data_IF_276168801833
#
_entry.id   IF_276168801833
#
_cell.length_a   1.000
_cell.length_b   1.000
_cell.length_c   1.000
_cell.angle_alpha   90.00
_cell.angle_beta   90.00
_cell.angle_gamma   90.00
#
_symmetry.space_group_name_H-M   'P 1'
#
loop_
_entity.id
_entity.type
_entity.pdbx_description
1 polymer ?
#
# COMPACT_ATOMS: atom_id res chain seq x y z
N UNK A 1 -8.15 -9.61 8.47
CA UNK A 1 -7.41 -10.73 8.09
C UNK A 1 -5.89 -9.67 7.48
N UNK A 2 -4.89 -10.21 6.82
CA UNK A 2 -3.71 -9.84 6.81
C UNK A 2 -2.78 -10.53 5.55
N UNK A 3 -2.55 -9.62 4.37
CA UNK A 3 -2.09 -9.95 3.67
C UNK A 3 -0.70 -9.38 3.21
N UNK A 4 0.55 -10.11 3.27
CA UNK A 4 1.82 -9.59 2.35
C UNK A 4 2.22 -10.10 1.39
N UNK A 5 2.16 -8.94 0.59
CA UNK A 5 3.11 -9.50 -0.99
C UNK A 5 4.62 -8.67 -1.11
N UNK A 6 5.67 -9.37 -1.60
CA UNK A 6 6.66 -8.89 -2.30
C UNK A 6 7.08 -9.58 -2.92
N UNK A 7 7.77 -8.51 -4.09
CA UNK A 7 7.92 -8.54 -5.68
C UNK A 7 9.88 -8.41 -5.98
N UNK A 8 10.46 -9.37 -6.21
CA UNK A 8 12.28 -8.55 -6.27
C UNK A 8 12.42 -9.14 -7.89
N UNK A 9 12.81 -8.28 -8.78
CA UNK A 9 13.21 -8.50 -10.15
C UNK A 9 14.84 -8.94 -9.75
N UNK A 10 15.22 -10.48 -10.63
CA UNK A 10 16.36 -10.95 -10.50
C UNK A 10 17.44 -10.17 -11.13
N UNK A 11 17.17 -9.72 -12.03
CA UNK A 11 18.11 -8.50 -12.90
C UNK A 11 18.14 -6.72 -12.73
N UNK A 12 17.31 -6.63 -12.88
CA UNK A 12 16.73 -4.62 -12.82
C UNK A 12 15.79 -4.97 -12.92
N UNK A 13 15.44 -3.45 -11.60
CA UNK A 13 14.22 -3.33 -11.03
C UNK A 13 14.24 -3.18 -9.55
N UNK A 14 13.04 -2.51 -8.79
CA UNK A 14 13.20 -2.35 -7.65
C UNK A 14 12.63 -3.50 -6.54
N UNK A 15 13.11 -3.97 -5.79
CA UNK A 15 11.92 -4.79 -4.80
C UNK A 15 11.13 -3.73 -4.12
N UNK A 16 9.94 -4.46 -4.02
CA UNK A 16 9.12 -3.80 -3.24
C UNK A 16 8.48 -4.65 -2.40
N UNK A 17 7.13 -4.22 -1.66
CA UNK A 17 6.35 -4.78 -0.42
C UNK A 17 5.22 -4.39 -0.53
N UNK A 18 4.25 -5.20 0.09
CA UNK A 18 3.04 -4.26 -0.16
C UNK A 18 1.91 -4.99 1.33
N UNK A 19 1.43 -4.46 2.16
CA UNK A 19 1.11 -4.89 3.23
C UNK A 19 -0.23 -4.72 3.40
N UNK A 20 -1.30 -5.40 3.66
CA UNK A 20 -2.81 -4.83 2.96
C UNK A 20 -3.96 -5.70 4.54
N UNK A 21 -4.48 -5.05 5.49
CA UNK A 21 -4.97 -5.73 6.47
C UNK A 21 -6.97 -5.02 6.42
N UNK A 22 -7.47 -6.44 6.35
CA UNK A 22 -8.90 -5.79 6.94
C UNK A 22 -9.31 -6.46 8.34
N UNK A 23 -10.41 -5.15 8.52
CA UNK A 23 -11.03 -5.81 9.78
C UNK A 23 -12.14 -5.86 9.10
N UNK A 24 -12.98 -7.36 9.62
CA UNK A 24 -14.09 -8.34 9.03
C UNK A 24 -13.71 -7.64 7.16
N UNK A 25 -15.06 -7.28 6.27
CA UNK A 25 -15.24 -7.10 4.73
C UNK A 25 -13.92 -5.86 4.39
N UNK A 26 -13.87 -4.70 5.61
CA UNK A 26 -13.53 -3.52 5.11
C UNK A 26 -12.03 -3.42 5.75
N UNK A 27 -11.73 -2.77 4.26
CA UNK A 27 -9.66 -2.29 4.07
C UNK A 27 -9.49 -1.63 5.74
N UNK A 28 -8.48 -2.05 5.91
CA UNK A 28 -8.57 -1.04 7.37
C UNK A 28 -6.64 -0.09 7.07
N UNK A 29 -5.95 -1.15 6.39
CA UNK A 29 -4.48 -0.68 6.62
C UNK A 29 -4.12 -0.94 5.01
N UNK A 30 -3.14 0.12 4.39
CA UNK A 30 -1.92 -0.70 3.28
C UNK A 30 -0.89 0.17 3.36
N UNK A 31 0.54 -0.77 3.50
CA UNK A 31 1.44 -0.12 3.68
C UNK A 31 2.19 -0.71 2.41
N UNK A 32 3.00 0.10 1.50
CA UNK A 32 3.78 0.25 0.19
C UNK A 32 4.74 0.63 0.79
N UNK A 33 5.87 -0.63 0.46
CA UNK A 33 7.54 0.15 0.53
C UNK A 33 8.33 -0.58 -1.30
N UNK A 34 8.89 0.59 -1.50
CA UNK A 34 9.78 0.73 -2.62
C UNK A 34 11.38 0.92 -2.57
N UNK A 35 11.63 -0.41 -2.45
CA UNK A 35 13.07 -0.31 -2.06
C UNK A 35 14.03 -0.25 -3.69
N UNK A 36 14.81 0.64 -3.41
CA UNK A 36 15.47 0.97 -4.92
C UNK A 36 16.01 3.05 -5.22
N UNK A 37 16.48 2.99 -5.88
CA UNK A 37 17.60 4.22 -6.41
C UNK A 37 16.07 5.13 -5.83
N UNK A 38 14.94 5.28 -5.95
CA UNK A 38 14.23 6.09 -5.57
C UNK A 38 13.10 5.23 -4.62
N UNK A 39 13.82 5.35 -2.81
CA UNK A 39 13.15 4.59 -2.06
C UNK A 39 11.54 5.65 -1.62
N UNK A 40 10.52 4.88 -1.98
CA UNK A 40 9.45 5.44 -1.35
C UNK A 40 8.44 4.64 -0.48
N UNK A 41 8.03 5.09 0.99
CA UNK A 41 7.09 4.32 1.61
C UNK A 41 5.25 5.02 1.48
N UNK A 42 4.35 4.33 1.79
CA UNK A 42 3.53 5.00 1.24
C UNK A 42 2.14 4.06 2.84
N UNK A 43 2.18 5.06 3.60
CA UNK A 43 1.17 4.26 4.19
C UNK A 43 -0.40 4.82 4.78
N UNK A 44 -1.85 3.88 3.83
CA UNK A 44 -2.79 4.62 4.64
C UNK A 44 -3.47 3.85 5.37
N UNK A 45 -4.57 5.06 6.17
CA UNK A 45 -5.81 3.99 7.49
C UNK A 45 -6.84 4.21 6.59
N UNK A 46 -7.90 3.36 6.84
CA UNK A 46 -9.34 3.62 7.06
C UNK A 46 -10.02 3.40 8.49
N UNK A 47 -11.22 3.92 8.83
CA UNK A 47 -11.48 4.38 9.96
C UNK A 47 -12.49 2.82 9.51
N UNK A 48 -13.35 2.78 10.27
CA UNK A 48 -14.25 1.42 10.70
C UNK A 48 -15.97 1.73 9.65
N UNK A 49 -15.30 3.11 8.78
CA UNK A 49 -16.36 3.23 8.12
C UNK A 49 -16.18 2.99 6.83
N UNK A 50 -14.66 2.46 6.60
CA UNK A 50 -13.71 2.70 5.36
C UNK A 50 -13.44 3.66 4.44
N UNK A 51 -13.65 4.71 5.22
CA UNK A 51 -12.62 6.39 5.22
C UNK A 51 -11.73 6.89 5.00
N UNK A 52 -11.01 7.55 5.01
CA UNK A 52 -9.92 7.65 4.77
C UNK A 52 -9.59 8.39 6.46
N UNK A 53 -8.97 7.53 6.92
CA UNK A 53 -8.49 8.20 8.11
C UNK A 53 -7.16 8.79 8.28
N UNK A 54 -6.05 8.14 7.76
CA UNK A 54 -4.86 8.53 7.72
C UNK A 54 -4.21 8.54 5.94
N UNK A 55 -3.40 9.23 5.50
CA UNK A 55 -2.35 8.86 4.33
C UNK A 55 -0.88 9.40 4.60
N UNK A 56 0.20 9.33 4.55
CA UNK A 56 1.85 9.37 4.75
C UNK A 56 2.44 8.51 3.32
N UNK A 57 2.53 10.08 2.46
CA UNK A 57 3.78 9.71 1.53
C UNK A 57 5.44 9.91 1.28
N UNK A 58 5.84 8.87 1.67
CA UNK A 58 7.99 9.53 1.57
C UNK A 58 8.32 9.32 0.29
N UNK A 59 9.54 9.76 -0.68
CA UNK A 59 9.65 9.43 -1.45
C UNK A 59 11.23 10.31 -1.21
N UNK A 60 12.50 9.70 -1.33
CA UNK A 60 13.57 9.94 -1.00
C UNK A 60 13.75 10.53 0.43
N UNK A 61 12.76 10.41 1.50
CA UNK A 61 12.78 10.82 2.62
C UNK A 61 11.71 11.98 2.43
N UNK A 62 11.06 12.70 1.78
CA UNK A 62 10.59 13.28 1.71
C UNK A 62 9.31 13.27 1.33
N UNK A 63 8.28 14.15 2.67
CA UNK A 63 6.63 14.22 2.08
C UNK A 63 6.29 14.75 1.03
N UNK A 64 5.41 13.89 0.74
CA UNK A 64 4.85 14.38 -0.86
C UNK A 64 3.13 14.34 -0.48
N UNK A 65 2.69 15.30 -1.21
CA UNK A 65 1.02 14.47 -1.35
C UNK A 65 0.74 13.67 -1.89
N UNK A 66 -0.01 12.80 -1.36
CA UNK A 66 -0.66 11.52 -1.90
C UNK A 66 -2.06 11.62 -2.74
N UNK A 67 -2.40 10.92 -4.09
CA UNK A 67 -3.71 11.73 -4.85
C UNK A 67 -4.61 10.93 -4.63
N UNK A 68 -6.28 11.59 -4.71
CA UNK A 68 -6.75 10.56 -4.43
C UNK A 68 -6.98 9.11 -5.24
N UNK A 69 -6.31 9.05 -6.39
CA UNK A 69 -6.68 8.62 -7.45
C UNK A 69 -5.53 7.11 -7.08
N UNK A 70 -4.29 7.74 -6.82
CA UNK A 70 -3.52 6.73 -5.82
C UNK A 70 -4.16 5.90 -4.42
N UNK A 71 -4.34 6.39 -3.74
CA UNK A 71 -5.64 5.86 -3.03
C UNK A 71 -6.51 4.98 -3.71
N UNK A 72 -7.28 4.90 -4.32
CA UNK A 72 -8.39 4.45 -5.20
C UNK A 72 -7.61 3.28 -5.81
N UNK A 73 -6.52 3.16 -6.57
CA UNK A 73 -5.52 2.30 -6.85
C UNK A 73 -5.11 1.09 -6.44
N UNK A 74 -4.28 1.97 -4.59
CA UNK A 74 -4.26 0.92 -3.84
C UNK A 74 -5.27 0.00 -3.33
N UNK A 75 -6.60 0.78 -3.08
CA UNK A 75 -7.62 0.20 -2.54
C UNK A 75 -7.89 -0.97 -3.78
N UNK A 76 -8.23 -1.00 -4.93
CA UNK A 76 -8.07 -1.75 -6.02
C UNK A 76 -7.12 -2.87 -5.84
N UNK A 77 -5.98 -2.92 -6.05
CA UNK A 77 -4.64 -3.93 -5.67
C UNK A 77 -5.14 -4.76 -4.74
N UNK A 78 -5.41 -4.53 -3.58
CA UNK A 78 -5.77 -5.07 -2.35
C UNK A 78 -7.41 -5.56 -2.80
N UNK A 79 -8.08 -5.43 -3.47
CA UNK A 79 -8.89 -6.56 -4.07
C UNK A 79 -9.06 -7.83 -4.85
N UNK A 80 -7.56 -7.32 -5.76
CA UNK A 80 -6.86 -8.29 -7.10
C UNK A 80 -6.33 -8.97 -5.97
N UNK A 81 -5.92 -8.59 -5.00
CA UNK A 81 -5.00 -10.09 -4.09
C UNK A 81 -5.74 -10.06 -3.04
N UNK A 82 -7.44 -10.95 -3.09
CA UNK A 82 -8.01 -11.48 -1.82
C UNK A 82 -7.14 -12.77 -1.40
N UNK A 83 -7.39 -12.62 0.09
CA UNK A 83 -6.30 -13.96 0.66
C UNK A 83 -6.94 -15.96 -0.02
N UNK A 84 -8.05 -15.57 -0.47
CA UNK A 84 -8.57 -16.68 -1.38
C UNK A 84 -8.92 -16.68 -2.59
N UNK A 85 -7.82 -16.99 -3.24
CA UNK A 85 -7.25 -17.05 -4.59
C UNK A 85 -6.47 -18.18 -4.77
#
# INVERSE_FOLDING_TARGET
>A
MHLLSAFSPWHNGNTSTAEYRWQGDDLSFIELNIYGKTPEHVKVRFDDHGELSFMQREVNAQKQQLSSDQVALYRYRAGTNPPDQ
#
